data_IF_990339449807
#
_entry.id   IF_990339449807
#
_cell.length_a   1.000
_cell.length_b   1.000
_cell.length_c   1.000
_cell.angle_alpha   90.00
_cell.angle_beta   90.00
_cell.angle_gamma   90.00
#
_symmetry.space_group_name_H-M   'P 1'
#
loop_
_entity.id
_entity.type
_entity.pdbx_description
1 polymer ?
#
# COMPACT_ATOMS: atom_id res chain seq x y z
N UNK A 1 -13.04 -16.29 8.87
CA UNK A 1 -13.05 -14.98 9.36
C UNK A 1 -14.24 -14.19 10.55
N UNK A 2 -14.09 -14.12 11.24
CA UNK A 2 -15.03 -13.35 11.90
C UNK A 2 -15.71 -12.37 11.86
N UNK A 3 -17.54 -12.75 11.22
CA UNK A 3 -17.94 -11.47 10.91
C UNK A 3 -17.66 -9.75 11.68
N UNK A 4 -17.58 -8.80 11.11
CA UNK A 4 -17.27 -7.25 12.33
C UNK A 4 -18.49 -7.10 11.73
N UNK A 5 -19.54 -7.34 13.00
CA UNK A 5 -20.80 -6.30 13.31
C UNK A 5 -20.85 -4.84 13.63
N UNK A 6 -21.90 -4.47 13.24
CA UNK A 6 -21.87 -2.79 13.57
C UNK A 6 -21.30 -2.35 15.12
N UNK A 7 -21.39 -3.02 16.72
CA UNK A 7 -20.40 -2.54 17.38
C UNK A 7 -19.51 -3.36 17.67
N UNK A 8 -18.67 -3.73 16.43
CA UNK A 8 -17.20 -4.10 16.79
C UNK A 8 -16.37 -4.20 15.89
N UNK A 9 -16.62 -2.84 15.31
CA UNK A 9 -15.65 -2.16 14.37
C UNK A 9 -14.81 -1.55 15.34
N UNK A 10 -13.25 -2.03 15.41
CA UNK A 10 -12.32 -1.77 16.37
C UNK A 10 -11.65 -0.20 15.94
N UNK A 11 -11.28 0.05 17.45
CA UNK A 11 -10.79 1.39 16.80
C UNK A 11 -9.51 1.75 15.72
N UNK A 12 -9.66 3.14 15.45
CA UNK A 12 -8.53 3.43 14.23
C UNK A 12 -7.12 3.19 15.30
N UNK A 13 -6.10 3.36 14.11
CA UNK A 13 -5.11 3.45 14.75
C UNK A 13 -4.63 4.86 14.95
N UNK A 14 -3.70 5.64 15.71
CA UNK A 14 -2.67 6.61 16.06
C UNK A 14 -2.78 7.49 14.52
N UNK A 15 -2.82 8.37 14.05
CA UNK A 15 -2.82 9.05 13.20
C UNK A 15 -4.16 9.24 12.13
N UNK A 16 -4.98 8.54 12.36
CA UNK A 16 -5.93 7.96 11.79
C UNK A 16 -7.40 7.83 11.67
N UNK A 17 -7.86 9.18 11.60
CA UNK A 17 -9.34 9.88 11.60
C UNK A 17 -9.78 9.49 10.36
N UNK A 18 -11.10 8.17 10.95
CA UNK A 18 -11.66 7.33 9.67
C UNK A 18 -13.39 7.72 9.59
N UNK A 19 -13.22 9.03 10.43
CA UNK A 19 -14.49 9.57 10.48
C UNK A 19 -14.48 11.21 10.00
N UNK A 20 -13.05 11.30 9.20
CA UNK A 20 -12.67 12.51 8.47
C UNK A 20 -13.44 12.53 7.36
N UNK A 21 -13.67 13.42 6.99
CA UNK A 21 -14.50 13.33 4.86
C UNK A 21 -13.18 14.28 4.31
N UNK A 22 -13.04 13.21 3.55
CA UNK A 22 -12.05 13.18 2.72
C UNK A 22 -12.36 14.06 1.12
N UNK A 23 -13.54 14.42 0.79
CA UNK A 23 -13.84 15.04 -0.26
C UNK A 23 -12.98 16.13 -0.33
N UNK A 24 -12.45 16.79 0.33
CA UNK A 24 -12.07 18.39 -0.26
C UNK A 24 -10.55 18.20 -0.11
N UNK A 25 -9.87 16.87 0.05
CA UNK A 25 -8.50 16.24 0.15
C UNK A 25 -8.60 16.66 -1.91
N UNK A 26 -7.35 17.14 -2.30
CA UNK A 26 -6.56 17.02 -3.83
C UNK A 26 -6.33 15.09 -4.05
N UNK A 27 -7.16 14.82 -5.47
CA UNK A 27 -6.55 13.46 -5.42
C UNK A 27 -5.51 13.73 -5.89
N UNK A 28 -4.42 12.47 -5.17
CA UNK A 28 -3.19 11.71 -4.90
C UNK A 28 -3.66 11.12 -6.32
N UNK A 29 -4.59 10.16 -6.99
CA UNK A 29 -4.45 8.98 -7.82
C UNK A 29 -5.87 9.20 -8.10
N UNK A 30 -6.02 8.88 -9.62
CA UNK A 30 -7.57 9.11 -10.02
C UNK A 30 -7.50 7.93 -11.34
N UNK A 31 -8.07 6.87 -10.85
CA UNK A 31 -8.28 6.07 -12.15
C UNK A 31 -10.06 6.27 -12.56
N UNK A 32 -9.97 6.01 -13.73
CA UNK A 32 -10.90 6.02 -14.88
C UNK A 32 -11.11 5.09 -15.66
N UNK A 33 -12.29 4.32 -15.53
CA UNK A 33 -12.68 3.23 -16.07
C UNK A 33 -11.60 2.67 -17.09
N UNK A 34 -11.15 1.51 -16.15
CA UNK A 34 -9.62 1.50 -16.20
C UNK A 34 -9.82 -0.20 -16.15
N UNK A 35 -9.99 -0.80 -17.55
CA UNK A 35 -10.13 -2.25 -17.76
C UNK A 35 -8.44 -2.94 -17.52
N UNK A 36 -8.14 -4.13 -16.93
CA UNK A 36 -6.94 -4.74 -17.67
C UNK A 36 -6.79 -5.94 -18.02
N UNK A 37 -5.94 -6.33 -18.40
CA UNK A 37 -6.18 -7.90 -18.93
C UNK A 37 -4.63 -7.99 -19.04
N UNK A 38 -4.18 -9.72 -18.50
CA UNK A 38 -3.59 -10.88 -19.25
C UNK A 38 -3.66 -11.28 -19.90
N UNK A 39 -2.95 -11.31 -21.29
CA UNK A 39 -3.11 -12.02 -22.37
C UNK A 39 -4.72 -11.75 -22.81
N UNK A 40 -5.39 -12.96 -23.28
CA UNK A 40 -6.65 -12.34 -23.50
C UNK A 40 -7.96 -12.50 -22.20
N UNK A 41 -7.01 -12.99 -21.34
CA UNK A 41 -8.00 -12.61 -19.49
C UNK A 41 -8.08 -11.02 -19.32
N UNK A 42 -9.01 -10.77 -19.09
CA UNK A 42 -9.77 -9.25 -18.48
C UNK A 42 -10.22 -9.93 -16.92
N UNK A 43 -8.64 -9.31 -16.04
CA UNK A 43 -9.35 -9.05 -14.43
C UNK A 43 -9.70 -8.11 -14.16
N UNK A 44 -9.62 -6.67 -14.74
CA UNK A 44 -10.37 -5.64 -14.28
C UNK A 44 -11.52 -5.15 -14.95
N UNK A 45 -12.62 -4.60 -14.36
CA UNK A 45 -13.90 -4.50 -15.63
C UNK A 45 -13.98 -2.76 -14.91
N UNK A 46 -13.70 -1.55 -15.71
CA UNK A 46 -14.63 -0.66 -15.50
C UNK A 46 -14.23 -0.12 -14.09
N UNK A 47 -12.64 -0.19 -13.58
CA UNK A 47 -12.79 0.65 -12.22
C UNK A 47 -12.77 1.98 -11.84
N UNK A 48 -13.32 2.61 -11.61
CA UNK A 48 -12.79 4.22 -11.18
C UNK A 48 -12.77 4.14 -10.00
N UNK A 49 -11.79 4.66 -9.65
CA UNK A 49 -11.40 5.19 -7.89
C UNK A 49 -10.63 6.17 -7.64
N UNK A 50 -10.74 7.18 -6.67
CA UNK A 50 -9.98 8.47 -6.93
C UNK A 50 -9.77 8.08 -4.77
N UNK A 51 -8.23 8.38 -4.99
CA UNK A 51 -7.27 8.21 -3.66
C UNK A 51 -6.62 9.40 -3.24
N UNK A 52 -7.75 10.00 -2.58
CA UNK A 52 -7.07 11.25 -1.53
C UNK A 52 -5.49 11.43 -1.07
N UNK A 53 -5.15 12.59 -1.20
CA UNK A 53 -3.50 12.72 -0.91
C UNK A 53 -3.59 12.84 0.50
N UNK A 54 -2.51 12.12 1.26
CA UNK A 54 -2.15 11.94 2.69
C UNK A 54 -2.90 11.28 3.12
N UNK A 55 -3.58 10.67 2.65
CA UNK A 55 -5.04 9.50 3.64
C UNK A 55 -4.50 7.92 2.70
N UNK A 56 -4.78 6.96 3.89
CA UNK A 56 -5.28 5.52 3.69
C UNK A 56 -6.15 5.09 2.93
N UNK A 57 -5.79 4.94 1.63
CA UNK A 57 -7.18 3.99 0.86
C UNK A 57 -7.08 2.44 1.32
N UNK A 58 -7.82 1.74 1.70
CA UNK A 58 -7.90 0.23 1.59
C UNK A 58 -8.98 -0.22 0.41
N UNK A 59 -7.67 -1.31 -0.32
CA UNK A 59 -8.67 -2.33 -1.23
C UNK A 59 -8.77 -3.61 -0.61
N UNK A 60 -9.80 -3.78 -0.37
CA UNK A 60 -10.85 -5.41 -0.16
C UNK A 60 -11.48 -6.06 -0.74
N UNK A 61 -11.36 -7.17 -0.48
CA UNK A 61 -12.33 -8.00 -1.48
C UNK A 61 -11.93 -9.38 -1.12
N UNK A 62 -12.39 -10.47 -1.89
CA UNK A 62 -12.00 -12.22 -1.65
C UNK A 62 -10.93 -11.94 -2.83
N UNK A 63 -9.75 -13.41 -2.44
CA UNK A 63 -8.61 -13.63 -2.82
C UNK A 63 -8.93 -13.63 -4.60
N UNK A 64 -7.95 -13.60 -5.20
CA UNK A 64 -8.13 -13.58 -6.85
C UNK A 64 -9.29 -12.45 -7.35
N UNK A 65 -9.84 -11.74 -6.62
CA UNK A 65 -10.88 -10.33 -7.34
C UNK A 65 -10.05 -9.22 -8.00
N UNK A 66 -8.60 -9.35 -8.43
CA UNK A 66 -8.48 -8.18 -8.67
C UNK A 66 -7.33 -7.19 -8.04
N UNK A 67 -7.55 -6.67 -6.89
CA UNK A 67 -6.84 -5.84 -5.78
C UNK A 67 -5.60 -5.84 -6.21
N UNK A 68 -4.62 -6.40 -6.07
CA UNK A 68 -2.98 -6.39 -6.45
C UNK A 68 -3.10 -6.32 -7.65
N UNK A 69 -3.48 -6.48 -8.60
CA UNK A 69 -3.44 -6.37 -10.26
C UNK A 69 -3.45 -4.64 -10.19
N UNK A 70 -5.10 -4.29 -9.31
CA UNK A 70 -5.12 -2.56 -9.58
C UNK A 70 -4.04 -2.21 -8.70
N UNK A 71 -3.31 -2.51 -7.82
CA UNK A 71 -2.39 -1.95 -6.73
C UNK A 71 -1.24 -1.59 -7.71
N UNK A 72 -1.05 -2.96 -8.67
CA UNK A 72 0.19 -2.98 -9.16
C UNK A 72 0.00 -2.53 -10.82
N UNK A 73 -0.53 -1.91 -10.67
CA UNK A 73 -1.00 -1.07 -12.57
C UNK A 73 -1.39 0.44 -11.77
N UNK A 74 -1.15 0.91 -10.85
CA UNK A 74 -0.85 2.31 -9.93
C UNK A 74 0.33 2.67 -10.20
N UNK A 75 1.55 1.84 -10.58
CA UNK A 75 2.86 2.04 -10.55
C UNK A 75 3.70 0.99 -11.95
N UNK A 76 3.06 1.07 -12.47
CA UNK A 76 3.43 0.22 -13.82
C UNK A 76 3.97 -1.48 -13.38
N UNK A 77 3.74 -1.79 -12.11
CA UNK A 77 4.87 -3.21 -11.88
C UNK A 77 4.16 -4.38 -13.11
N UNK A 78 2.51 -4.57 -13.55
CA UNK A 78 2.24 -5.39 -14.26
C UNK A 78 2.76 -5.24 -16.22
N UNK A 79 3.54 -4.43 -16.30
CA UNK A 79 4.18 -4.11 -17.12
C UNK A 79 5.23 -4.84 -17.26
N UNK A 80 5.87 -5.77 -16.19
CA UNK A 80 6.86 -6.56 -16.32
C UNK A 80 6.18 -8.08 -17.18
N UNK A 81 5.43 -7.84 -17.07
CA UNK A 81 4.46 -9.10 -17.24
C UNK A 81 3.83 -9.52 -18.50
N UNK A 82 4.26 -10.67 -19.40
CA UNK A 82 4.43 -10.53 -21.09
C UNK A 82 2.65 -10.64 -20.95
N UNK A 83 2.35 -9.38 -22.22
CA UNK A 83 1.28 -10.11 -22.62
C UNK A 83 -0.13 -8.62 -21.79
N UNK A 84 0.57 -8.27 -20.60
CA UNK A 84 0.03 -7.38 -19.53
C UNK A 84 -0.76 -6.21 -20.55
N UNK A 85 -1.91 -5.51 -20.65
CA UNK A 85 -2.57 -4.30 -20.98
C UNK A 85 -3.18 -4.02 -20.04
N UNK A 86 -3.31 -2.30 -20.00
CA UNK A 86 -4.07 -1.56 -19.21
C UNK A 86 -5.06 -0.48 -20.28
N UNK A 87 -6.01 -1.02 -20.08
CA UNK A 87 -6.94 0.78 -20.72
C UNK A 87 -7.51 1.87 -20.24
N UNK A 88 -8.39 2.69 -20.26
CA UNK A 88 -8.23 3.80 -19.22
C UNK A 88 -7.20 4.83 -18.68
N UNK A 89 -8.10 5.78 -18.01
CA UNK A 89 -6.78 6.74 -17.44
C UNK A 89 -6.13 6.54 -16.05
N UNK A 90 -5.17 6.77 -16.40
CA UNK A 90 -5.05 6.52 -14.45
C UNK A 90 -4.24 7.60 -14.50
N UNK A 91 -4.76 8.68 -13.55
CA UNK A 91 -4.09 9.84 -13.51
C UNK A 91 -3.08 9.62 -11.95
N UNK A 92 -1.89 10.02 -11.87
CA UNK A 92 -1.45 10.53 -10.22
C UNK A 92 -0.77 11.95 -10.34
N UNK A 93 -1.24 12.89 -9.49
CA UNK A 93 -0.88 14.32 -9.10
C UNK A 93 -1.21 15.31 -10.52
N UNK A 94 -2.39 14.54 -11.47
CA UNK A 94 -2.79 15.20 -12.27
C UNK A 94 -1.99 15.00 -13.81
N UNK A 95 -1.14 14.05 -13.72
CA UNK A 95 -0.33 13.39 -14.64
C UNK A 95 -0.91 11.90 -15.14
N UNK A 96 -1.09 11.69 -16.51
CA UNK A 96 -1.58 10.08 -17.06
C UNK A 96 0.46 9.07 -17.07
N UNK A 97 -0.25 8.79 -16.02
CA UNK A 97 1.10 7.19 -15.56
C UNK A 97 0.91 6.68 -17.35
N UNK A 98 0.04 6.48 -17.99
CA UNK A 98 -0.01 5.34 -18.98
C UNK A 98 0.55 6.28 -20.21
N UNK A 99 0.56 7.56 -19.84
CA UNK A 99 1.18 7.92 -21.61
C UNK A 99 2.51 7.59 -21.89
N UNK A 100 2.76 7.27 -23.82
CA UNK A 100 3.93 6.44 -23.84
C UNK A 100 5.50 7.06 -23.48
N UNK A 101 5.14 8.57 -23.16
CA UNK A 101 6.61 9.43 -22.46
C UNK A 101 6.90 9.52 -20.94
N UNK A 102 5.96 8.76 -20.37
CA UNK A 102 6.19 9.00 -19.04
C UNK A 102 7.34 7.51 -18.85
N UNK A 103 8.43 8.55 -18.03
CA UNK A 103 9.38 7.65 -17.38
C UNK A 103 9.25 6.89 -16.07
N UNK A 104 8.99 5.57 -16.75
CA UNK A 104 8.64 4.29 -15.36
C UNK A 104 9.62 4.38 -14.58
N UNK A 105 10.76 4.29 -14.63
CA UNK A 105 11.63 4.61 -13.50
C UNK A 105 11.72 5.65 -12.59
N UNK A 106 11.81 6.96 -12.77
CA UNK A 106 10.78 8.16 -12.27
C UNK A 106 9.39 7.76 -11.73
N UNK A 107 8.43 7.34 -12.23
CA UNK A 107 6.96 6.96 -11.74
C UNK A 107 7.48 5.90 -10.88
N UNK A 108 8.49 4.72 -10.42
CA UNK A 108 8.50 4.25 -9.97
C UNK A 108 9.39 4.27 -8.42
N UNK A 109 9.89 5.18 -8.53
CA UNK A 109 10.75 6.02 -7.40
C UNK A 109 9.80 7.15 -7.04
N UNK A 110 8.69 7.45 -7.57
CA UNK A 110 7.48 8.53 -6.82
C UNK A 110 6.53 8.03 -5.92
N UNK A 111 6.07 6.63 -6.54
CA UNK A 111 5.02 5.63 -6.34
C UNK A 111 5.56 4.16 -5.82
N UNK A 112 6.38 4.12 -4.44
CA UNK A 112 6.83 3.15 -3.81
C UNK A 112 6.52 2.64 -3.34
N UNK A 113 6.52 0.97 -3.33
CA UNK A 113 6.29 -0.78 -3.46
C UNK A 113 6.34 -1.24 -2.43
N UNK A 114 5.58 -1.90 -1.56
CA UNK A 114 6.25 -3.23 -0.41
C UNK A 114 5.28 -3.79 -0.52
N UNK A 115 6.06 -5.03 -0.96
CA UNK A 115 5.39 -6.61 -1.24
C UNK A 115 4.93 -7.29 -0.05
N UNK A 116 3.67 -8.17 -0.58
CA UNK A 116 3.57 -9.09 0.61
C UNK A 116 4.27 -10.07 1.18
N UNK A 117 5.32 -10.42 0.40
CA UNK A 117 6.21 -11.26 1.01
C UNK A 117 8.03 -10.07 1.10
N UNK A 118 8.25 -9.93 2.10
CA UNK A 118 9.21 -9.47 2.74
C UNK A 118 10.22 -9.76 2.38
N UNK A 119 11.38 -9.52 1.14
CA UNK A 119 12.32 -9.67 0.76
C UNK A 119 13.26 -9.06 0.59
N UNK A 120 13.96 -8.54 1.43
CA UNK A 120 15.52 -7.96 2.15
C UNK A 120 16.64 -9.02 1.17
N UNK A 121 17.11 -7.72 0.52
CA UNK A 121 17.91 -7.65 -0.68
C UNK A 121 19.38 -8.74 0.36
N UNK A 122 19.85 -9.90 -0.16
CA UNK A 122 21.20 -11.04 0.54
C UNK A 122 22.12 -9.70 1.14
N UNK A 123 22.13 -8.85 1.33
CA UNK A 123 23.23 -7.68 1.71
C UNK A 123 22.98 -7.15 3.83
N UNK A 124 23.83 -6.36 3.67
CA UNK A 124 23.86 -5.52 4.93
C UNK A 124 22.16 -4.57 5.13
N UNK A 125 21.87 -4.86 6.57
CA UNK A 125 20.60 -3.58 7.21
C UNK A 125 20.95 -2.38 6.04
N UNK A 126 21.89 -1.79 6.44
CA UNK A 126 22.27 -0.39 5.48
C UNK A 126 22.51 -0.66 4.30
N UNK A 127 22.49 -1.76 3.53
CA UNK A 127 22.68 -1.53 2.11
C UNK A 127 21.50 -1.95 1.83
N UNK A 128 20.65 -2.25 2.37
CA UNK A 128 19.13 -2.29 1.75
C UNK A 128 18.16 -0.87 2.02
N UNK A 129 18.96 -0.07 2.90
CA UNK A 129 18.33 0.76 2.57
C UNK A 129 19.05 1.86 1.87
N UNK A 130 20.16 1.75 2.18
CA UNK A 130 20.72 2.61 1.26
C UNK A 130 20.85 2.20 -0.31
N UNK A 131 20.33 1.52 -0.77
CA UNK A 131 19.96 0.80 -2.00
C UNK A 131 20.24 1.68 -3.12
N UNK A 132 18.35 2.13 -3.03
CA UNK A 132 18.22 2.95 -3.89
C UNK A 132 18.60 4.09 -3.65
N UNK A 133 18.76 4.71 -3.02
CA UNK A 133 19.73 6.24 -3.47
C UNK A 133 20.93 6.39 -3.85
N UNK A 134 21.49 4.88 -3.69
CA UNK A 134 23.23 4.56 -4.25
C UNK A 134 22.41 4.61 -5.87
N UNK A 135 21.98 3.94 -5.66
CA UNK A 135 21.59 3.40 -8.01
C UNK A 135 21.09 4.64 -8.30
N UNK A 136 20.81 5.82 -7.27
CA UNK A 136 20.14 6.97 -8.35
C UNK A 136 21.26 8.36 -7.91
N UNK A 137 22.41 7.51 -7.50
CA UNK A 137 24.07 8.16 -8.33
C UNK A 137 24.62 8.49 -6.94
N UNK A 138 23.20 8.77 -5.69
CA UNK A 138 24.37 8.71 -4.17
C UNK A 138 25.72 8.54 -3.63
N UNK A 139 26.72 9.16 -3.58
CA UNK A 139 28.38 8.46 -3.12
C UNK A 139 28.30 8.94 -1.66
N UNK A 140 27.81 9.94 -1.11
CA UNK A 140 28.43 10.38 0.05
C UNK A 140 28.23 9.27 1.59
N UNK A 141 28.89 9.33 1.92
CA UNK A 141 28.61 8.27 2.90
C UNK A 141 28.09 8.93 3.88
N UNK A 142 28.11 10.13 4.79
CA UNK A 142 27.72 11.07 5.39
C UNK A 142 26.34 11.05 5.02
N UNK A 143 25.73 11.76 3.75
CA UNK A 143 24.54 11.73 3.50
C UNK A 143 23.49 10.56 3.39
N UNK A 144 24.18 9.32 3.11
CA UNK A 144 23.57 7.80 3.29
C UNK A 144 23.24 7.49 4.16
N UNK A 145 24.62 8.16 5.31
CA UNK A 145 24.29 7.55 6.77
C UNK A 145 22.83 8.01 7.52
N UNK A 146 23.19 9.29 7.18
CA UNK A 146 21.92 10.12 7.96
C UNK A 146 20.64 9.59 7.24
N UNK A 147 20.35 9.80 6.00
CA UNK A 147 19.23 9.31 5.27
C UNK A 147 18.94 7.47 5.87
N UNK A 148 19.80 6.69 6.02
CA UNK A 148 19.48 5.49 6.07
C UNK A 148 19.11 5.47 7.94
N UNK A 149 19.66 6.38 8.92
CA UNK A 149 19.18 6.40 10.42
C UNK A 149 17.72 6.78 9.94
N UNK A 150 17.41 8.16 9.73
CA UNK A 150 16.26 8.82 9.19
C UNK A 150 15.37 7.94 8.92
N UNK A 151 15.44 6.62 7.33
CA UNK A 151 14.40 5.59 7.43
C UNK A 151 14.21 4.85 8.09
N UNK A 152 15.13 4.35 8.77
CA UNK A 152 15.02 3.38 9.69
C UNK A 152 14.06 3.19 11.38
N UNK A 153 14.06 4.80 11.42
CA UNK A 153 13.25 5.93 12.69
C UNK A 153 12.26 5.79 12.09
N UNK A 154 11.79 6.10 10.84
CA UNK A 154 10.85 6.53 10.73
C UNK A 154 9.59 4.94 9.96
N UNK A 155 10.28 3.87 9.88
CA UNK A 155 9.94 2.61 9.81
C UNK A 155 9.76 1.64 11.35
N UNK A 156 10.36 2.53 11.86
CA UNK A 156 10.26 2.22 13.41
C UNK A 156 11.09 0.55 13.66
N UNK A 157 12.60 0.66 13.10
CA UNK A 157 13.18 -0.06 13.43
C UNK A 157 14.74 -0.07 14.16
N UNK A 158 15.08 1.26 13.43
CA UNK A 158 15.77 2.14 14.37
C UNK A 158 16.47 1.08 15.77
N UNK A 159 16.23 1.32 16.68
CA UNK A 159 16.62 0.99 17.91
C UNK A 159 16.89 -0.40 18.26
N UNK A 160 15.93 -1.28 16.92
CA UNK A 160 16.58 -2.58 17.42
C UNK A 160 17.67 -2.73 16.45
N UNK A 161 18.43 -2.24 15.70
CA UNK A 161 19.17 -2.31 14.72
C UNK A 161 20.26 -1.96 14.16
N UNK A 162 20.00 -0.62 15.01
CA UNK A 162 21.59 0.60 15.02
C UNK A 162 22.98 0.04 15.84
N UNK A 163 22.82 -0.78 16.61
CA UNK A 163 24.38 -1.39 16.99
C UNK A 163 24.86 -2.46 16.04
N UNK A 164 23.81 -2.65 14.52
CA UNK A 164 24.07 -4.34 14.18
C UNK A 164 24.02 -3.67 12.42
N UNK A 165 23.73 -2.51 11.90
CA UNK A 165 23.34 -1.92 10.64
C UNK A 165 24.17 -2.45 9.50
N UNK A 166 25.67 -3.32 9.99
CA UNK A 166 26.50 -3.81 9.01
C UNK A 166 26.27 -5.43 8.72
N UNK A 167 25.31 -5.93 9.96
CA UNK A 167 25.05 -7.35 9.74
C UNK A 167 24.10 -7.60 8.60
N UNK A 168 23.83 -9.04 8.52
CA UNK A 168 22.48 -9.39 7.39
C UNK A 168 21.47 -9.11 7.76
N UNK A 169 20.79 -8.54 6.76
CA UNK A 169 19.16 -8.49 6.58
C UNK A 169 18.40 -9.56 6.93
N UNK A 170 19.34 -10.83 5.95
CA UNK A 170 18.63 -11.72 6.12
C UNK A 170 18.42 -12.60 7.54
N UNK A 171 18.95 -12.49 8.54
CA UNK A 171 19.22 -12.65 9.92
C UNK A 171 17.95 -11.87 10.94
N UNK A 172 17.53 -10.93 10.69
CA UNK A 172 16.27 -10.49 10.64
C UNK A 172 14.99 -11.16 10.82
N UNK A 173 14.07 -11.06 11.99
CA UNK A 173 12.65 -11.61 11.98
C UNK A 173 11.83 -10.88 10.98
N UNK A 174 10.79 -11.44 10.83
CA UNK A 174 9.81 -11.87 9.47
C UNK A 174 9.01 -9.94 9.93
N UNK A 175 8.91 -9.38 10.93
CA UNK A 175 8.25 -8.06 11.08
C UNK A 175 9.21 -6.74 10.83
N UNK A 176 10.67 -7.70 11.39
CA UNK A 176 11.59 -6.77 11.24
C UNK A 176 12.47 -6.87 9.76
N UNK A 177 12.21 -7.78 9.26
CA UNK A 177 12.08 -7.92 7.71
C UNK A 177 11.19 -6.73 6.69
N UNK A 178 10.56 -6.94 7.21
CA UNK A 178 8.51 -6.01 6.39
C UNK A 178 9.10 -4.73 6.82
N UNK A 179 9.68 -4.42 8.04
CA UNK A 179 9.79 -2.86 8.28
C UNK A 179 11.03 -2.60 7.70
N UNK A 180 12.10 -2.69 7.23
CA UNK A 180 13.33 -3.01 6.64
C UNK A 180 12.74 -2.73 5.15
N UNK A 181 11.77 -3.40 4.62
CA UNK A 181 11.50 -3.60 3.42
C UNK A 181 10.43 -1.90 3.20
N UNK A 182 10.06 -1.66 4.16
CA UNK A 182 9.41 -0.26 3.80
C UNK A 182 10.75 0.99 3.97
N UNK A 183 11.41 1.20 4.99
CA UNK A 183 12.76 1.83 5.07
C UNK A 183 13.45 2.04 4.11
N UNK A 184 13.49 0.76 3.08
CA UNK A 184 14.21 1.32 1.90
C UNK A 184 13.37 1.72 0.38
N UNK A 185 11.53 1.68 0.83
CA UNK A 185 10.99 2.80 0.53
C UNK A 185 10.75 3.86 0.41
N UNK A 186 10.81 4.24 1.55
CA UNK A 186 10.82 5.70 2.41
C UNK A 186 12.61 5.93 1.95
N UNK A 187 13.46 5.30 1.44
CA UNK A 187 14.78 6.16 1.08
C UNK A 187 14.64 6.74 -0.11
N UNK A 188 14.01 5.97 -0.82
CA UNK A 188 13.50 6.94 -2.21
C UNK A 188 12.99 8.06 -2.35
N UNK A 189 12.40 8.32 -1.28
CA UNK A 189 11.32 9.58 -1.14
C UNK A 189 10.30 9.40 -2.01
N UNK A 190 9.45 8.73 -1.93
CA UNK A 190 8.04 8.18 -2.41
C UNK A 190 7.18 9.50 -2.20
N UNK A 191 6.42 9.90 -2.87
CA UNK A 191 4.87 10.73 -2.40
C UNK A 191 3.76 9.74 -2.06
N UNK A 192 4.07 8.76 -2.61
CA UNK A 192 2.72 7.36 -2.20
C UNK A 192 3.63 5.99 -2.59
N UNK A 193 2.61 5.66 -1.54
CA UNK A 193 2.99 4.01 -0.63
C UNK A 193 2.20 3.21 -1.67
N UNK A 194 2.60 2.03 -2.17
CA UNK A 194 1.40 1.03 -2.18
C UNK A 194 1.98 -0.29 -1.63
N UNK A 195 0.90 -0.78 -0.88
CA UNK A 195 1.21 -1.96 -0.18
C UNK A 195 0.53 -3.06 -0.16
N UNK A 196 1.12 -4.40 -0.72
CA UNK A 196 0.11 -5.53 -0.70
C UNK A 196 0.40 -6.49 -0.19
N UNK A 197 -0.80 -6.63 0.94
CA UNK A 197 -0.79 -7.19 2.21
C UNK A 197 0.51 -7.26 3.27
N UNK A 198 0.46 -5.71 3.56
CA UNK A 198 2.14 -6.05 4.20
C UNK A 198 2.38 -6.52 5.60
N UNK A 199 1.11 -7.22 6.09
CA UNK A 199 1.06 -8.06 7.71
C UNK A 199 0.33 -9.13 7.37
N UNK A 200 0.11 -9.76 5.95
CA UNK A 200 -0.48 -11.29 6.13
C UNK A 200 0.39 -12.34 6.50
N UNK A 201 1.83 -12.43 6.93
CA UNK A 201 2.63 -13.67 7.40
C UNK A 201 3.54 -12.94 8.69
N UNK A 202 2.81 -12.19 9.42
CA UNK A 202 3.09 -11.51 10.94
C UNK A 202 2.38 -11.94 11.67
N UNK A 203 3.39 -11.98 13.38
CA UNK A 203 2.54 -12.34 14.44
C UNK A 203 1.57 -11.18 14.32
N UNK A 204 0.97 -11.89 15.44
CA UNK A 204 0.09 -10.17 15.55
C UNK A 204 0.61 -8.85 16.59
N UNK A 205 1.64 -8.66 17.18
CA UNK A 205 2.43 -8.12 17.87
C UNK A 205 3.53 -7.48 16.65
N UNK A 206 3.99 -8.15 15.62
CA UNK A 206 4.33 -7.76 14.09
C UNK A 206 3.23 -6.42 13.65
N UNK A 207 2.41 -7.60 13.78
CA UNK A 207 0.83 -6.74 12.75
C UNK A 207 0.71 -5.41 13.35
N UNK A 208 0.38 -5.32 14.66
CA UNK A 208 0.18 -4.01 15.27
C UNK A 208 1.49 -2.77 14.96
N UNK A 209 2.33 -3.17 14.95
CA UNK A 209 3.80 -2.03 14.99
C UNK A 209 3.58 -1.89 13.50
N UNK A 210 2.97 -2.65 12.52
CA UNK A 210 2.88 -2.14 11.11
C UNK A 210 1.79 -1.30 11.09
N UNK A 211 0.57 -1.55 11.14
CA UNK A 211 -0.51 -0.79 11.47
C UNK A 211 -0.36 0.63 12.19
N UNK A 212 0.57 0.86 13.50
CA UNK A 212 0.90 2.31 13.83
C UNK A 212 1.66 3.15 13.17
N UNK A 213 2.61 2.10 12.59
CA UNK A 213 3.57 2.87 11.50
C UNK A 213 2.68 3.27 9.83
N UNK A 214 2.03 2.46 9.67
CA UNK A 214 0.67 3.41 8.88
C UNK A 214 0.57 4.07 9.14
N UNK A 215 -0.38 4.67 10.52
CA UNK A 215 -0.76 5.64 10.88
C UNK A 215 -0.32 6.96 11.06
N UNK A 216 1.28 6.91 11.23
CA UNK A 216 2.04 7.38 11.20
C UNK A 216 2.72 8.50 10.20
N UNK A 217 2.92 7.11 8.92
CA UNK A 217 3.50 7.62 7.82
C UNK A 217 2.22 8.76 7.20
N UNK A 218 0.90 8.32 6.97
CA UNK A 218 -0.14 8.71 6.40
C UNK A 218 -0.03 10.15 6.13
N UNK A 219 0.55 10.93 7.32
CA UNK A 219 0.83 12.25 7.94
C UNK A 219 1.79 12.97 7.03
N UNK A 220 2.60 12.16 5.91
CA UNK A 220 3.27 12.71 4.89
C UNK A 220 2.95 11.89 3.38
N UNK A 221 2.42 10.59 3.62
CA UNK A 221 2.56 10.27 2.22
C UNK A 221 1.06 9.71 1.94
N UNK A 222 0.33 9.55 0.78
CA UNK A 222 -0.72 8.87 0.17
C UNK A 222 -0.26 7.58 0.61
N UNK A 223 -1.17 6.67 1.19
CA UNK A 223 -1.25 5.41 1.11
C UNK A 223 -2.02 4.22 0.65
N UNK A 224 -1.81 3.08 -0.20
CA UNK A 224 -3.23 2.94 -1.05
C UNK A 224 -2.39 0.94 -0.72
N UNK A 225 -3.35 0.27 0.45
CA UNK A 225 -3.27 -1.12 1.11
C UNK A 225 -4.28 -1.91 0.37
N UNK A 226 -3.81 -2.96 0.14
CA UNK A 226 -4.60 -4.24 -0.12
C UNK A 226 -4.24 -4.97 1.19
N UNK A 227 -5.57 -5.46 1.56
CA UNK A 227 -5.78 -6.18 2.71
C UNK A 227 -6.67 -7.38 2.43
N UNK A 228 -6.83 -8.32 3.05
CA UNK A 228 -8.04 -9.25 3.02
C UNK A 228 -8.60 -9.38 4.96
N UNK A 229 -7.72 -8.56 5.70
CA UNK A 229 -8.16 -8.58 6.76
C UNK A 229 -8.98 -7.49 7.38
N UNK A 230 -10.09 -7.20 7.46
CA UNK A 230 -11.72 -6.89 7.92
C UNK A 230 -11.00 -5.84 8.62
N UNK A 231 -10.63 -6.43 10.05
CA UNK A 231 -10.49 -5.39 11.23
C UNK A 231 -9.36 -4.76 11.00
N UNK A 232 -7.93 -5.24 10.03
CA UNK A 232 -6.69 -4.45 9.84
C UNK A 232 -8.10 -3.21 9.11
N UNK A 233 -8.06 -3.12 7.53
CA UNK A 233 -8.68 -2.23 6.84
C UNK A 233 -9.63 -1.15 7.36
N UNK A 234 -10.14 -2.00 8.35
CA UNK A 234 -11.01 -0.62 9.70
C UNK A 234 -10.37 -0.33 10.52
N UNK A 235 -9.06 -0.24 10.91
CA UNK A 235 -8.19 0.48 11.73
C UNK A 235 -7.29 1.23 11.03
N UNK A 236 -6.86 1.32 10.15
CA UNK A 236 -5.62 2.15 9.35
C UNK A 236 -6.01 2.74 8.37
N UNK A 237 -7.74 2.84 7.49
CA UNK A 237 -7.90 3.31 6.57
C UNK A 237 -9.10 4.31 6.90
N UNK A 238 -8.61 5.59 6.20
CA UNK A 238 -10.03 6.51 5.80
C UNK A 238 -10.95 6.44 4.88
N UNK A 239 -10.19 5.87 3.48
CA UNK A 239 -11.18 5.20 2.53
C UNK A 239 -11.03 3.58 2.59
N UNK A 240 -11.65 3.22 2.17
CA UNK A 240 -12.61 1.50 1.60
C UNK A 240 -12.92 1.78 0.39
N UNK A 241 -12.48 1.20 -0.28
CA UNK A 241 -12.96 0.57 -1.99
C UNK A 241 -12.71 -1.08 -1.79
N UNK A 242 -14.29 -1.67 -2.00
CA UNK A 242 -14.65 -2.95 -1.93
C UNK A 242 -14.82 -3.80 -3.11
N UNK A 243 -13.73 -4.62 -3.58
CA UNK A 243 -13.66 -5.56 -5.71
C UNK A 243 -14.20 -6.54 -5.25
N UNK A 244 -14.81 -6.95 -6.25
CA UNK A 244 -15.58 -8.48 -6.27
C UNK A 244 -15.25 -8.85 -7.60
N UNK A 245 -14.53 -10.15 -8.08
CA UNK A 245 -14.71 -10.46 -9.46
C UNK A 245 -13.96 -9.58 -10.39
N UNK A 246 -12.87 -8.13 -10.00
CA UNK A 246 -12.55 -7.53 -11.18
C UNK A 246 -13.43 -5.96 -11.18
N UNK A 247 -14.25 -5.86 -10.44
CA UNK A 247 -15.14 -5.15 -10.32
C UNK A 247 -15.13 -4.13 -8.74
N UNK A 248 -14.99 -2.62 -8.94
CA UNK A 248 -14.85 -2.22 -7.99
C UNK A 248 -16.60 -1.90 -7.46
N UNK A 249 -17.10 -2.70 -6.46
CA UNK A 249 -18.12 -2.39 -6.18
C UNK A 249 -18.91 -0.97 -5.47
N UNK A 250 -18.23 -0.84 -4.09
CA UNK A 250 -18.51 -0.02 -3.71
C UNK A 250 -16.96 0.85 -3.09
N UNK A 251 -16.71 2.04 -3.10
CA UNK A 251 -15.97 3.16 -2.50
C UNK A 251 -16.92 4.04 -1.38
N UNK A 252 -16.23 4.45 -0.10
CA UNK A 252 -16.19 5.45 0.51
C UNK A 252 -15.79 5.52 2.01
N UNK A 253 -16.38 6.41 2.73
CA UNK A 253 -15.11 6.34 3.77
C UNK A 253 -15.56 5.35 4.78
N UNK A 254 -14.64 4.70 5.59
CA UNK A 254 -14.20 3.60 5.86
C UNK A 254 -14.91 3.07 7.16
N UNK A 255 -15.63 4.17 7.87
CA UNK A 255 -16.86 3.60 8.74
C UNK A 255 -18.47 3.65 8.42
N UNK A 256 -18.44 4.05 6.91
CA UNK A 256 -19.73 4.17 6.29
C UNK A 256 -19.36 2.75 5.33
N UNK A 257 -18.95 2.02 5.15
CA UNK A 257 -18.59 0.91 4.31
C UNK A 257 -18.21 -0.41 5.33
N UNK A 258 -17.96 -0.17 6.43
CA UNK A 258 -17.87 -0.95 7.99
C UNK A 258 -19.55 -0.96 8.56
N UNK A 259 -19.74 0.01 8.24
CA UNK A 259 -21.12 0.41 9.61
C UNK A 259 -22.55 0.18 8.32
N UNK A 260 -22.47 0.76 7.90
CA UNK A 260 -23.58 0.73 6.95
C UNK A 260 -23.32 1.14 5.49
N UNK A 261 -23.00 -0.02 4.74
CA UNK A 261 -22.40 -0.01 3.38
C UNK A 261 -23.94 -0.09 2.32
N UNK A 262 -23.77 0.39 1.60
CA UNK A 262 -25.02 0.79 0.60
C UNK A 262 -25.15 -0.29 -0.39
N UNK A 263 -24.09 -0.91 -0.87
CA UNK A 263 -24.32 -2.07 -2.02
C UNK A 263 -24.76 -3.46 -0.85
N UNK A 264 -25.61 -4.48 -1.14
CA UNK A 264 -25.75 -5.51 -0.30
C UNK A 264 -24.77 -6.50 -0.72
N UNK A 265 -23.84 -6.13 -1.35
CA UNK A 265 -22.54 -7.25 -1.56
C UNK A 265 -21.82 -6.88 -0.59
N UNK A 266 -21.29 -5.71 -0.44
CA UNK A 266 -20.40 -4.97 0.70
C UNK A 266 -21.22 -5.48 1.60
N UNK A 267 -22.17 -5.46 2.19
CA UNK A 267 -22.75 -5.88 3.06
C UNK A 267 -22.62 -6.94 3.65
N UNK A 268 -23.09 -8.25 2.94
CA UNK A 268 -22.66 -9.56 2.65
C UNK A 268 -21.37 -10.10 2.84
N UNK A 269 -20.00 -9.32 2.44
CA UNK A 269 -18.64 -9.66 2.65
C UNK A 269 -18.10 -9.24 3.80
N UNK A 270 -18.67 -8.06 4.40
CA UNK A 270 -18.44 -7.57 5.78
C UNK A 270 -19.17 -8.28 7.00
N UNK A 271 -20.25 -9.08 6.50
CA UNK A 271 -20.59 -9.67 7.85
C UNK A 271 -20.20 -11.36 7.52
N UNK A 272 -19.39 -11.68 6.76
CA UNK A 272 -19.22 -12.82 6.64
C UNK A 272 -19.96 -13.92 5.75
N UNK A 273 -21.42 -13.19 5.23
CA UNK A 273 -22.34 -14.10 4.49
C UNK A 273 -22.05 -14.41 3.18
N UNK A 274 -20.71 -14.25 2.52
CA UNK A 274 -20.34 -14.17 1.12
C UNK A 274 -20.12 -15.50 0.92
N UNK A 275 -21.16 -15.99 0.36
CA UNK A 275 -20.55 -17.81 -0.47
C UNK A 275 -21.51 -18.02 -1.39
#
# INVERSE_FOLDING_TARGET
>A
MPAITKNSVPPPVAGVDRNQDMSDHLPSIQARNVDFYYGEHQVLFDVSLTVPERSVTALIGPSGCGKSTFLRTLNRMNDLIEGARCKGEILVEGQDIMAPAVDVVLLRKHIGMVFQKSTPFPKSIFDNVAYGPRVAGEKNRAVLADLVESCLKKAALWEEVKDRLTGSAMALSGGQQQRLCIARTLATNPHIILMDEPASALDPASTDRIENLIGELCANYTIVIVTHNMQQASRVSHQTAFFFKGILIETGPTMKIFTSPSEKKTEDYITGRFG
#
